data_IF_431462507594
#
_entry.id   IF_431462507594
#
_cell.length_a   1.000
_cell.length_b   1.000
_cell.length_c   1.000
_cell.angle_alpha   90.00
_cell.angle_beta   90.00
_cell.angle_gamma   90.00
#
_symmetry.space_group_name_H-M   'P 1'
#
loop_
_entity.id
_entity.type
_entity.pdbx_description
1 polymer ?
#
# COMPACT_ATOMS: atom_id res chain seq x y z
N UNK A 1 -4.49 -38.72 -32.30
CA UNK A 1 -3.27 -38.10 -30.92
C UNK A 1 -3.40 -36.78 -31.21
N UNK A 2 -3.57 -36.19 -32.12
CA UNK A 2 -3.16 -34.57 -32.74
C UNK A 2 -4.53 -33.77 -31.97
N UNK A 3 -5.71 -33.98 -31.93
CA UNK A 3 -6.67 -33.53 -31.77
C UNK A 3 -6.57 -33.18 -30.05
N UNK A 4 -6.17 -34.28 -29.10
CA UNK A 4 -6.37 -34.12 -27.84
C UNK A 4 -5.35 -33.38 -27.49
N UNK A 5 -3.94 -33.60 -28.19
CA UNK A 5 -2.92 -32.62 -27.56
C UNK A 5 -3.21 -31.10 -27.78
N UNK A 6 -4.02 -30.57 -28.72
CA UNK A 6 -5.01 -29.14 -29.40
C UNK A 6 -5.56 -28.56 -28.13
N UNK A 7 -6.78 -29.65 -27.74
CA UNK A 7 -7.59 -29.33 -26.98
C UNK A 7 -7.12 -28.87 -25.23
N UNK A 8 -5.91 -29.84 -25.26
CA UNK A 8 -4.87 -29.50 -23.89
C UNK A 8 -4.53 -28.17 -23.64
N UNK A 9 -3.82 -27.78 -25.39
CA UNK A 9 -3.22 -26.58 -25.40
C UNK A 9 -4.50 -25.41 -24.65
N UNK A 10 -5.59 -25.65 -25.61
CA UNK A 10 -6.53 -24.51 -26.03
C UNK A 10 -7.10 -24.45 -24.63
N UNK A 11 -7.16 -25.24 -23.49
CA UNK A 11 -7.85 -25.41 -22.19
C UNK A 11 -6.81 -24.53 -21.49
N UNK A 12 -5.82 -24.47 -21.23
CA UNK A 12 -4.31 -24.21 -20.88
C UNK A 12 -4.50 -22.41 -21.23
N UNK A 13 -4.49 -21.96 -22.58
CA UNK A 13 -4.51 -20.92 -22.86
C UNK A 13 -5.41 -19.97 -22.27
N UNK A 14 -6.39 -20.19 -22.23
CA UNK A 14 -8.30 -19.86 -22.58
C UNK A 14 -8.66 -19.83 -20.71
N UNK A 15 -7.54 -20.38 -19.92
CA UNK A 15 -7.72 -20.35 -18.18
C UNK A 15 -7.11 -18.88 -17.63
N UNK A 16 -6.10 -18.57 -18.34
CA UNK A 16 -5.08 -17.86 -18.11
C UNK A 16 -5.94 -16.06 -17.95
N UNK A 17 -6.89 -16.23 -18.94
CA UNK A 17 -7.77 -14.87 -19.43
C UNK A 17 -8.61 -14.39 -18.04
N UNK A 18 -9.10 -15.62 -17.51
CA UNK A 18 -10.10 -15.72 -16.57
C UNK A 18 -10.09 -15.27 -15.04
N UNK A 19 -8.51 -14.81 -14.77
CA UNK A 19 -8.31 -14.44 -13.24
C UNK A 19 -8.03 -13.13 -13.40
N UNK A 20 -8.90 -11.89 -14.19
CA UNK A 20 -9.31 -10.98 -12.70
C UNK A 20 -10.56 -10.99 -12.07
N UNK A 21 -10.18 -11.51 -10.95
CA UNK A 21 -11.15 -11.75 -9.81
C UNK A 21 -11.26 -9.87 -9.21
N UNK A 22 -11.54 -9.36 -9.99
CA UNK A 22 -11.86 -7.72 -9.40
C UNK A 22 -12.48 -8.19 -7.61
N UNK A 23 -11.30 -8.50 -6.84
CA UNK A 23 -11.89 -8.10 -5.57
C UNK A 23 -11.91 -7.33 -5.19
N UNK A 24 -13.25 -6.68 -5.42
CA UNK A 24 -13.28 -5.22 -5.36
C UNK A 24 -13.29 -4.94 -3.45
N UNK A 25 -11.79 -4.95 -2.97
CA UNK A 25 -11.19 -4.13 -1.64
C UNK A 25 -11.61 -2.78 -2.15
N UNK A 26 -12.79 -2.42 -1.43
CA UNK A 26 -13.11 -0.98 -1.09
C UNK A 26 -12.43 -0.39 -0.73
N UNK A 27 -11.63 0.55 -2.05
CA UNK A 27 -10.56 1.18 -1.64
C UNK A 27 -11.12 2.72 -1.32
N UNK A 28 -11.02 2.66 0.49
CA UNK A 28 -11.36 3.94 0.67
C UNK A 28 -10.07 4.94 0.91
N UNK A 29 -10.58 6.25 0.56
CA UNK A 29 -9.86 7.31 0.88
C UNK A 29 -9.01 7.50 2.15
N UNK A 30 -8.02 7.70 2.25
CA UNK A 30 -6.74 7.81 3.74
C UNK A 30 -8.25 8.85 4.84
N UNK A 31 -9.03 9.81 4.46
CA UNK A 31 -9.86 10.14 5.07
C UNK A 31 -11.25 9.77 5.98
N UNK A 32 -11.78 8.64 4.69
CA UNK A 32 -12.49 7.19 5.68
C UNK A 32 -12.08 6.47 6.26
N UNK A 33 -10.61 5.92 6.74
CA UNK A 33 -10.15 5.47 7.32
C UNK A 33 -9.79 5.90 9.05
N UNK A 34 -9.58 7.19 8.94
CA UNK A 34 -9.33 8.03 10.11
C UNK A 34 -10.83 7.70 11.12
N UNK A 35 -10.45 6.64 12.66
CA UNK A 35 -11.19 7.25 13.45
C UNK A 35 -11.96 8.84 13.50
N UNK A 36 -12.89 8.85 13.81
CA UNK A 36 -13.84 10.76 14.11
C UNK A 36 -12.77 11.04 15.73
N UNK A 37 -12.91 9.72 16.16
CA UNK A 37 -12.29 10.23 17.91
C UNK A 37 -10.66 9.61 17.89
N UNK A 38 -9.78 9.56 16.67
CA UNK A 38 -8.62 9.88 16.46
C UNK A 38 -7.80 10.81 17.01
N UNK A 39 -7.17 10.46 18.24
CA UNK A 39 -6.32 11.83 19.14
C UNK A 39 -5.16 11.37 18.87
N UNK A 40 -4.69 12.93 18.12
CA UNK A 40 -2.96 13.13 17.26
C UNK A 40 -1.99 12.97 18.35
N UNK A 41 -1.17 11.68 17.92
CA UNK A 41 0.13 11.43 19.21
C UNK A 41 1.00 13.14 18.63
N UNK A 42 1.26 14.17 20.03
CA UNK A 42 2.23 14.64 20.26
C UNK A 42 3.24 14.37 20.92
N UNK A 43 4.34 15.21 20.30
CA UNK A 43 5.62 14.97 21.13
C UNK A 43 5.59 14.93 22.54
N UNK A 44 4.90 15.27 23.44
CA UNK A 44 5.02 15.49 24.80
C UNK A 44 4.35 14.19 25.35
N UNK A 45 3.77 13.61 24.12
CA UNK A 45 2.75 12.07 24.40
C UNK A 45 3.47 10.89 24.09
N UNK A 46 4.72 11.28 22.85
CA UNK A 46 5.18 9.89 22.65
C UNK A 46 6.58 9.14 23.71
N UNK A 47 5.99 7.88 24.12
CA UNK A 47 6.79 6.96 24.80
C UNK A 47 7.70 6.91 24.80
N UNK A 48 8.54 6.59 23.26
CA UNK A 48 9.75 6.63 22.60
C UNK A 48 10.05 7.47 21.93
N UNK A 49 10.29 9.29 22.46
CA UNK A 49 11.11 10.15 21.82
C UNK A 49 12.17 9.68 21.45
N UNK A 50 11.96 10.61 19.79
CA UNK A 50 13.24 9.95 19.05
C UNK A 50 14.84 10.25 19.91
N UNK A 51 15.46 9.60 19.84
CA UNK A 51 17.12 9.88 19.82
C UNK A 51 17.74 10.66 18.69
N UNK A 52 18.15 12.32 18.93
CA UNK A 52 19.07 13.03 18.16
C UNK A 52 20.34 12.18 18.42
N UNK A 53 20.74 11.45 17.03
CA UNK A 53 22.12 10.78 16.97
C UNK A 53 23.31 11.94 16.34
N UNK A 54 22.71 13.03 15.76
CA UNK A 54 23.67 13.59 14.87
C UNK A 54 22.76 15.29 15.17
N UNK A 55 24.08 15.98 15.49
CA UNK A 55 23.74 17.11 15.69
C UNK A 55 23.90 18.32 14.19
N UNK A 56 23.52 17.67 13.37
CA UNK A 56 23.73 18.32 11.65
C UNK A 56 22.26 18.88 11.24
N UNK A 57 21.71 19.13 12.45
CA UNK A 57 20.56 20.30 12.12
C UNK A 57 20.66 21.48 11.74
N UNK A 58 20.63 22.23 11.12
CA UNK A 58 20.91 23.46 10.98
C UNK A 58 20.07 24.15 10.44
N UNK A 59 19.95 25.30 10.62
CA UNK A 59 18.26 26.22 10.19
C UNK A 59 18.06 26.24 9.03
N UNK A 60 17.13 26.50 8.75
CA UNK A 60 16.94 26.76 6.96
C UNK A 60 17.21 27.76 6.68
N UNK A 61 17.70 27.79 5.54
CA UNK A 61 18.11 29.15 4.80
C UNK A 61 16.94 29.84 4.50
N UNK A 62 17.24 30.90 4.69
CA UNK A 62 16.35 32.27 4.63
C UNK A 62 16.15 32.54 3.38
N UNK A 63 15.03 32.22 2.29
CA UNK A 63 14.55 32.43 0.78
C UNK A 63 14.28 34.19 1.29
N UNK A 64 15.53 34.90 1.12
CA UNK A 64 14.46 36.19 0.63
C UNK A 64 14.15 36.20 -0.84
#
# INVERSE_FOLDING_TARGET
MPPLVCMMVITVVMGGCIASQENHSTILSRYEIIPDDAVKMTPETDVFPPVLHSDAWEEPVPME
#
